data_IF_977212164983
#
_entry.id   IF_977212164983
#
_cell.length_a   1.000
_cell.length_b   1.000
_cell.length_c   1.000
_cell.angle_alpha   90.00
_cell.angle_beta   90.00
_cell.angle_gamma   90.00
#
_symmetry.space_group_name_H-M   'P 1'
#
loop_
_entity.id
_entity.type
_entity.pdbx_description
1 polymer ?
#
# COMPACT_ATOMS: atom_id res chain seq x y z
N UNK A 1 -2.07 17.64 5.09
CA UNK A 1 -0.79 19.16 5.07
C UNK A 1 0.11 18.69 6.12
N UNK A 2 1.52 17.78 5.13
CA UNK A 2 2.45 17.46 6.38
C UNK A 2 3.30 18.89 6.78
N UNK A 3 3.68 18.77 8.25
CA UNK A 3 4.32 19.83 8.77
C UNK A 3 5.68 19.08 9.59
N UNK A 4 6.74 20.30 9.51
CA UNK A 4 8.25 19.88 9.53
C UNK A 4 8.51 20.03 10.74
N UNK A 5 7.86 20.07 11.95
CA UNK A 5 8.03 20.29 13.34
C UNK A 5 6.89 18.92 14.36
N UNK A 6 8.13 18.82 15.27
CA UNK A 6 6.92 17.23 16.16
C UNK A 6 6.05 18.35 17.01
N UNK A 7 5.97 20.02 17.13
CA UNK A 7 4.90 20.62 17.78
C UNK A 7 4.24 21.05 16.20
N UNK A 8 3.09 21.22 16.07
CA UNK A 8 2.36 22.06 15.31
C UNK A 8 2.26 23.56 15.72
N UNK A 9 1.83 24.27 15.05
CA UNK A 9 1.76 25.42 14.95
C UNK A 9 0.39 25.73 16.15
N UNK A 10 0.28 27.03 16.61
CA UNK A 10 -1.32 27.03 17.84
C UNK A 10 -2.50 26.77 16.64
N UNK A 11 -3.38 26.37 16.63
CA UNK A 11 -4.55 26.50 15.90
C UNK A 11 -4.79 25.24 15.34
N UNK A 12 -3.51 24.38 15.28
CA UNK A 12 -3.37 22.66 14.15
C UNK A 12 -3.53 21.72 15.10
N UNK A 13 -4.39 21.09 14.69
CA UNK A 13 -4.05 19.32 15.57
C UNK A 13 -3.48 18.48 14.71
N UNK A 14 -3.14 17.31 15.40
CA UNK A 14 -1.78 15.87 14.91
C UNK A 14 -2.97 15.08 14.72
N UNK A 15 -3.10 14.82 13.22
CA UNK A 15 -3.94 13.46 13.07
C UNK A 15 -3.06 11.98 14.07
N UNK A 16 -3.65 12.45 15.04
CA UNK A 16 -2.52 11.02 16.07
C UNK A 16 -3.83 10.07 16.84
N UNK A 17 -4.91 10.26 16.45
CA UNK A 17 -6.17 9.68 16.92
C UNK A 17 -6.68 9.98 18.07
N UNK A 18 -6.39 11.34 18.45
CA UNK A 18 -6.85 12.08 19.95
C UNK A 18 -8.18 12.48 19.34
N UNK A 19 -8.59 12.60 20.50
CA UNK A 19 -10.21 13.67 20.73
C UNK A 19 -9.55 15.08 21.03
N UNK A 20 -11.26 15.39 20.44
CA UNK A 20 -10.67 16.91 20.55
C UNK A 20 -12.27 17.91 21.07
N UNK A 21 -11.95 18.87 21.01
CA UNK A 21 -13.03 19.75 21.65
C UNK A 21 -14.06 20.34 20.65
N UNK A 22 -15.12 19.81 20.19
CA UNK A 22 -16.35 19.89 18.71
C UNK A 22 -17.14 21.11 19.34
N UNK A 23 -17.45 21.62 20.44
CA UNK A 23 -17.49 22.91 20.71
C UNK A 23 -16.85 24.30 20.32
N UNK A 24 -15.36 24.10 20.78
CA UNK A 24 -14.37 24.96 20.35
C UNK A 24 -14.10 25.09 18.76
N UNK A 25 -14.05 23.62 18.18
CA UNK A 25 -13.82 23.41 16.78
C UNK A 25 -14.74 22.79 15.62
N UNK A 26 -16.14 24.11 15.46
CA UNK A 26 -17.14 23.42 15.41
C UNK A 26 -17.14 23.50 13.77
N UNK A 27 -16.52 24.08 13.21
CA UNK A 27 -15.68 23.26 11.24
C UNK A 27 -15.10 21.79 11.81
N UNK A 28 -14.41 21.55 12.61
CA UNK A 28 -13.78 20.30 12.43
C UNK A 28 -14.77 19.40 13.04
N UNK A 29 -15.41 19.43 13.56
CA UNK A 29 -16.41 18.30 14.44
C UNK A 29 -17.55 18.28 12.93
N UNK A 30 -17.73 19.28 11.84
CA UNK A 30 -18.02 18.62 10.48
C UNK A 30 -17.58 17.92 10.11
N UNK A 31 -16.63 18.06 10.10
CA UNK A 31 -15.52 16.73 9.00
C UNK A 31 -15.46 15.62 10.08
N UNK A 32 -15.62 15.58 11.02
CA UNK A 32 -14.97 14.67 12.27
C UNK A 32 -15.66 14.43 12.88
N UNK A 33 -17.84 14.20 13.00
CA UNK A 33 -18.65 14.21 13.91
C UNK A 33 -18.40 13.42 15.37
N UNK A 34 -17.16 12.66 14.88
CA UNK A 34 -17.17 11.71 16.42
C UNK A 34 -16.42 12.45 17.73
N UNK A 35 -15.62 13.63 17.14
CA UNK A 35 -15.04 14.85 17.93
C UNK A 35 -13.65 13.78 18.13
N UNK A 36 -13.27 13.10 16.93
CA UNK A 36 -12.00 11.96 17.03
C UNK A 36 -10.95 12.50 15.74
N UNK A 37 -9.91 12.47 15.88
CA UNK A 37 -9.29 12.68 14.45
C UNK A 37 -8.80 10.84 14.08
N UNK A 38 -8.65 10.64 12.56
CA UNK A 38 -7.64 9.53 12.64
C UNK A 38 -6.38 9.57 13.21
N UNK A 39 -5.84 8.39 12.74
CA UNK A 39 -4.40 8.32 13.43
C UNK A 39 -3.73 7.92 11.89
N UNK A 40 -3.03 9.08 11.65
CA UNK A 40 -2.28 9.18 10.39
C UNK A 40 -0.63 8.85 10.64
N UNK A 41 -0.28 8.28 11.42
CA UNK A 41 1.59 8.17 11.76
C UNK A 41 1.58 6.79 11.40
N UNK A 42 2.40 6.97 10.21
CA UNK A 42 3.09 5.42 9.68
C UNK A 42 1.99 4.74 8.38
N UNK A 43 0.53 5.65 8.05
CA UNK A 43 0.10 5.14 7.08
C UNK A 43 0.55 6.34 5.70
N UNK A 44 -0.33 5.57 4.45
CA UNK A 44 -0.06 6.06 3.40
C UNK A 44 -1.51 6.91 3.30
N UNK A 45 -1.63 8.09 2.48
CA UNK A 45 -3.05 7.93 2.04
C UNK A 45 -3.17 7.47 0.83
N UNK A 46 -4.40 6.94 0.64
CA UNK A 46 -4.82 6.53 -1.02
C UNK A 46 -6.16 7.26 -1.04
N UNK A 47 -6.23 7.65 -2.40
CA UNK A 47 -7.45 8.45 -2.82
C UNK A 47 -8.93 7.46 -2.65
N UNK A 48 -9.85 7.72 -1.93
CA UNK A 48 -10.94 6.49 -2.10
C UNK A 48 -11.93 6.73 -3.73
N UNK A 49 -11.96 5.24 -3.83
CA UNK A 49 -12.91 4.80 -5.29
C UNK A 49 -13.52 5.97 -5.61
N UNK A 50 -14.59 6.06 -4.76
CA UNK A 50 -15.84 6.61 -5.22
C UNK A 50 -16.47 6.56 -6.16
N UNK A 51 -16.92 5.43 -6.52
CA UNK A 51 -17.40 4.42 -7.90
C UNK A 51 -16.36 4.33 -8.84
N UNK A 52 -15.39 4.91 -9.12
CA UNK A 52 -14.36 4.63 -9.97
C UNK A 52 -13.96 3.62 -10.34
N UNK A 53 -13.82 2.62 -9.47
CA UNK A 53 -13.87 1.37 -9.98
C UNK A 53 -12.22 0.56 -9.76
N UNK A 54 -11.64 1.47 -9.17
CA UNK A 54 -9.69 0.98 -9.14
C UNK A 54 -9.69 0.80 -7.86
N UNK A 55 -9.89 0.86 -6.25
CA UNK A 55 -10.07 0.64 -5.03
C UNK A 55 -11.77 -0.05 -4.31
N UNK A 56 -12.66 -0.65 -5.42
CA UNK A 56 -13.84 -0.58 -4.99
C UNK A 56 -13.90 -1.28 -3.14
N UNK A 57 -15.64 -1.18 -3.17
CA UNK A 57 -15.53 -1.55 -1.73
C UNK A 57 -15.11 -1.12 -0.79
N UNK A 58 -14.37 0.24 -0.98
CA UNK A 58 -13.64 0.89 0.29
C UNK A 58 -14.75 2.30 0.74
N UNK A 59 -14.52 2.42 1.88
CA UNK A 59 -15.34 3.40 2.87
C UNK A 59 -13.97 4.65 2.91
N UNK A 60 -14.71 6.03 3.13
CA UNK A 60 -13.32 6.91 3.16
C UNK A 60 -13.15 6.56 5.00
N UNK A 61 -12.17 6.97 5.49
CA UNK A 61 -11.23 6.74 6.76
C UNK A 61 -11.13 5.16 6.74
N UNK A 62 -11.21 4.16 5.64
CA UNK A 62 -11.16 3.19 5.85
C UNK A 62 -9.43 2.15 6.06
N UNK A 63 -9.33 2.16 6.96
CA UNK A 63 -7.85 1.04 6.92
C UNK A 63 -7.54 -0.42 6.08
N UNK A 64 -6.23 -0.29 5.24
CA UNK A 64 -6.15 -1.45 4.18
C UNK A 64 -4.81 -1.70 4.90
N UNK A 65 -4.48 -2.70 5.31
CA UNK A 65 -2.60 -3.62 4.99
C UNK A 65 -2.16 -3.46 3.56
N UNK A 66 -0.48 -3.46 3.83
CA UNK A 66 -0.14 -3.46 2.72
C UNK A 66 0.20 -4.81 2.41
N UNK A 67 0.49 -5.29 0.96
CA UNK A 67 0.38 -6.38 0.03
C UNK A 67 1.21 -6.02 -0.74
N UNK A 68 1.98 -6.98 -1.30
CA UNK A 68 2.74 -7.27 -2.68
C UNK A 68 2.46 -7.81 -3.69
N UNK A 69 2.00 -7.46 -5.08
CA UNK A 69 1.44 -8.43 -6.27
C UNK A 69 2.47 -9.08 -6.59
N UNK A 70 1.76 -10.29 -7.22
CA UNK A 70 2.58 -11.60 -7.47
C UNK A 70 3.77 -11.37 -8.21
N UNK A 71 4.56 -11.40 -8.32
CA UNK A 71 5.84 -11.54 -9.25
C UNK A 71 6.19 -13.00 -10.18
N UNK A 72 5.50 -13.01 -11.18
CA UNK A 72 6.08 -14.02 -12.26
C UNK A 72 7.41 -14.09 -12.56
N UNK A 73 8.43 -15.16 -12.09
CA UNK A 73 9.77 -15.10 -12.60
C UNK A 73 10.25 -15.50 -13.77
N UNK A 74 9.34 -16.50 -14.43
CA UNK A 74 9.18 -17.42 -15.48
C UNK A 74 7.72 -18.31 -15.50
N UNK A 75 7.55 -18.26 -16.57
CA UNK A 75 6.45 -19.39 -16.84
C UNK A 75 7.25 -20.88 -16.46
N UNK A 76 7.31 -21.30 -15.31
CA UNK A 76 7.47 -22.52 -15.64
C UNK A 76 6.81 -23.67 -16.71
N UNK A 77 7.31 -24.29 -18.15
CA UNK A 77 6.50 -24.98 -18.70
C UNK A 77 6.25 -26.09 -17.68
N UNK A 78 5.04 -26.52 -17.56
CA UNK A 78 4.47 -27.92 -16.38
C UNK A 78 5.13 -29.17 -16.91
N UNK A 79 5.86 -29.07 -17.51
CA UNK A 79 6.81 -30.35 -18.06
C UNK A 79 8.28 -30.52 -18.33
N UNK A 80 8.71 -29.13 -17.57
CA UNK A 80 10.38 -28.89 -17.63
C UNK A 80 11.23 -28.99 -16.12
N UNK A 81 10.97 -29.85 -15.28
CA UNK A 81 12.21 -29.49 -14.89
C UNK A 81 13.42 -28.97 -15.17
N UNK A 82 13.98 -28.03 -14.66
CA UNK A 82 15.39 -27.26 -15.46
C UNK A 82 16.32 -28.68 -15.72
N UNK A 83 16.30 -28.85 -17.23
CA UNK A 83 17.24 -30.03 -17.69
C UNK A 83 18.16 -29.11 -17.61
N UNK A 84 18.89 -30.56 -17.06
CA UNK A 84 20.88 -30.30 -16.83
C UNK A 84 21.70 -30.25 -17.40
N UNK A 85 20.94 -28.98 -18.76
CA UNK A 85 21.74 -28.50 -19.78
C UNK A 85 21.04 -26.69 -19.93
N UNK A 86 21.83 -25.82 -18.83
CA UNK A 86 22.08 -24.52 -19.63
C UNK A 86 23.01 -24.44 -20.82
N UNK A 87 21.94 -23.80 -21.62
CA UNK A 87 22.31 -23.61 -23.00
C UNK A 87 24.12 -23.06 -22.97
N UNK A 88 24.41 -22.90 -24.31
CA UNK A 88 25.95 -22.62 -24.12
C UNK A 88 26.01 -20.96 -24.20
N UNK A 89 26.90 -20.56 -23.51
CA UNK A 89 27.19 -19.06 -22.70
C UNK A 89 26.86 -17.83 -23.42
N UNK A 90 25.79 -17.96 -24.65
CA UNK A 90 25.75 -16.29 -25.40
C UNK A 90 25.06 -15.81 -25.78
N UNK A 91 23.34 -15.93 -25.47
CA UNK A 91 22.08 -15.23 -25.55
C UNK A 91 21.94 -15.42 -23.95
N UNK A 92 22.12 -14.40 -23.70
CA UNK A 92 21.39 -13.79 -22.13
C UNK A 92 19.55 -13.56 -21.97
N UNK A 93 19.38 -14.91 -22.16
CA UNK A 93 17.62 -14.28 -22.10
C UNK A 93 17.43 -14.86 -20.28
N UNK A 94 17.77 -13.96 -20.23
CA UNK A 94 16.90 -13.51 -18.44
C UNK A 94 17.65 -14.18 -17.17
N UNK A 95 17.95 -13.18 -16.36
CA UNK A 95 18.93 -13.69 -14.75
C UNK A 95 17.83 -14.37 -13.62
N UNK A 96 18.04 -15.61 -13.64
CA UNK A 96 17.42 -16.37 -11.92
C UNK A 96 18.41 -15.65 -11.39
N UNK A 97 18.60 -14.58 -10.61
CA UNK A 97 19.13 -14.77 -9.09
C UNK A 97 19.44 -16.27 -8.61
N UNK A 98 20.88 -17.15 -8.72
CA UNK A 98 20.61 -18.34 -8.17
C UNK A 98 21.11 -17.84 -6.79
N UNK A 99 20.65 -18.43 -5.87
CA UNK A 99 20.67 -17.76 -4.26
C UNK A 99 20.18 -19.21 -3.35
N UNK A 100 20.06 -19.95 -4.14
CA UNK A 100 20.09 -21.33 -3.17
C UNK A 100 20.74 -22.42 -3.73
N UNK A 101 21.80 -22.97 -3.14
CA UNK A 101 22.54 -24.58 -3.79
C UNK A 101 21.01 -25.47 -3.00
N UNK A 102 20.53 -25.84 -4.10
CA UNK A 102 19.19 -26.71 -4.08
C UNK A 102 17.93 -26.30 -5.02
N UNK A 103 17.34 -27.56 -5.08
CA UNK A 103 16.38 -28.24 -6.66
C UNK A 103 15.36 -26.23 -5.85
N UNK A 104 15.32 -25.87 -6.88
CA UNK A 104 14.33 -25.18 -6.95
C UNK A 104 12.57 -25.72 -7.29
N UNK A 105 12.22 -25.63 -5.66
CA UNK A 105 10.34 -26.26 -5.51
C UNK A 105 9.58 -24.97 -6.21
N UNK A 106 8.16 -25.30 -6.28
CA UNK A 106 7.31 -25.00 -6.57
C UNK A 106 6.92 -23.31 -5.54
N UNK A 107 7.68 -23.14 -4.49
CA UNK A 107 7.75 -22.42 -3.50
C UNK A 107 9.10 -21.45 -3.68
N UNK A 108 9.25 -21.12 -4.97
CA UNK A 108 10.52 -19.96 -5.60
C UNK A 108 9.47 -19.09 -5.32
N UNK A 109 10.01 -18.05 -5.10
CA UNK A 109 9.66 -16.55 -4.83
C UNK A 109 8.36 -16.22 -5.30
N UNK A 110 8.05 -15.91 -6.00
CA UNK A 110 7.03 -15.90 -7.27
C UNK A 110 6.05 -16.34 -7.01
N UNK A 111 5.84 -17.53 -5.47
CA UNK A 111 4.57 -17.95 -4.84
C UNK A 111 4.43 -17.27 -3.51
N UNK A 112 5.63 -16.67 -3.01
CA UNK A 112 5.20 -15.76 -2.02
C UNK A 112 4.67 -14.70 -1.72
N UNK A 113 3.87 -14.35 -2.59
CA UNK A 113 2.93 -13.05 -2.88
C UNK A 113 1.98 -13.20 -3.89
N UNK A 114 0.83 -12.69 -2.70
CA UNK A 114 -0.34 -13.01 -3.24
C UNK A 114 -1.65 -11.87 -3.92
N UNK A 115 -1.18 -10.64 -3.71
CA UNK A 115 -1.89 -9.43 -4.14
C UNK A 115 -2.33 -9.17 -5.35
N UNK A 116 -3.79 -8.86 -5.92
CA UNK A 116 -3.48 -7.97 -7.17
C UNK A 116 -2.90 -6.95 -7.20
N UNK A 117 -2.25 -6.47 -6.27
CA UNK A 117 -1.72 -5.06 -6.05
C UNK A 117 -0.25 -4.74 -5.51
N UNK A 118 1.17 -4.39 -5.33
CA UNK A 118 1.70 -3.74 -4.63
C UNK A 118 1.59 -2.63 -4.52
N UNK A 119 0.90 -2.21 -3.00
CA UNK A 119 0.70 -1.15 -1.84
C UNK A 119 1.59 -1.45 -0.60
N UNK A 120 1.78 -0.02 -0.02
CA UNK A 120 1.72 0.17 1.38
C UNK A 120 0.77 -0.14 1.99
N UNK A 121 0.13 0.10 3.46
CA UNK A 121 -0.56 0.09 4.61
C UNK A 121 -1.31 1.37 4.24
N UNK A 122 -2.45 1.42 4.21
CA UNK A 122 -3.03 3.13 3.89
C UNK A 122 -4.47 3.41 4.55
N UNK A 123 -4.96 4.74 4.07
CA UNK A 123 -6.27 5.13 5.07
C UNK A 123 -6.78 6.03 3.94
N UNK A 124 -7.87 5.38 3.20
CA UNK A 124 -8.65 6.39 2.07
C UNK A 124 -9.19 7.44 2.69
N UNK A 125 -8.66 8.46 1.35
CA UNK A 125 -9.49 9.69 1.90
C UNK A 125 -9.66 10.39 0.19
N UNK A 126 -10.46 11.54 0.44
CA UNK A 126 -10.72 12.45 -1.05
C UNK A 126 -9.73 13.23 -1.19
N UNK A 127 -9.38 12.94 -1.81
CA UNK A 127 -8.94 14.36 -2.78
C UNK A 127 -9.70 15.73 -3.06
N UNK A 128 -9.28 16.51 -2.49
CA UNK A 128 -9.98 17.93 -2.49
C UNK A 128 -9.18 18.80 -2.93
N UNK A 129 -9.65 20.34 -3.55
CA UNK A 129 -8.73 21.22 -3.65
C UNK A 129 -9.99 22.37 -2.97
N UNK A 130 -9.19 22.97 -2.85
CA UNK A 130 -10.06 24.39 -2.66
C UNK A 130 -10.93 25.17 -3.31
N UNK A 131 -12.00 25.26 -3.72
CA UNK A 131 -12.55 26.03 -4.48
C UNK A 131 -12.91 27.46 -4.53
N UNK A 132 -12.85 28.05 -3.19
CA UNK A 132 -12.98 29.31 -2.97
C UNK A 132 -11.70 29.66 -1.64
#
# INVERSE_FOLDING_TARGET
>A
MPWPSEIPPDGWLKCNGEVFDTVRYPKLALAYPSGRLPDLRGEFIRGWDDERGVDSNRQVLSWQADRTKKIQLAEGNGGNYLALYQGLPDKLRYPIGRDVIGRATENSIANNTGGDETRPRNIAFNYIVRAA
#
